data_IF_584065205604
#
_entry.id   IF_584065205604
#
_cell.length_a   1.000
_cell.length_b   1.000
_cell.length_c   1.000
_cell.angle_alpha   90.00
_cell.angle_beta   90.00
_cell.angle_gamma   90.00
#
_symmetry.space_group_name_H-M   'P 1'
#
loop_
_entity.id
_entity.type
_entity.pdbx_description
1 polymer ?
#
# COMPACT_ATOMS: atom_id res chain seq x y z
N UNK A 1 14.95 63.27 17.05
CA UNK A 1 14.64 61.63 18.21
C UNK A 1 13.53 61.04 16.99
N UNK A 2 14.14 60.15 16.50
CA UNK A 2 14.08 59.25 15.52
C UNK A 2 13.09 57.91 16.28
N UNK A 3 11.47 58.01 15.22
CA UNK A 3 10.89 56.68 16.08
C UNK A 3 11.64 55.97 15.14
N UNK A 4 12.15 54.54 15.29
CA UNK A 4 12.32 53.66 14.00
C UNK A 4 11.09 52.28 14.02
N UNK A 5 10.20 52.60 12.98
CA UNK A 5 8.88 51.74 12.83
C UNK A 5 9.68 50.58 13.01
N UNK A 6 8.90 49.49 14.30
CA UNK A 6 9.38 47.99 14.33
C UNK A 6 8.39 47.56 13.07
N UNK A 7 9.56 47.30 12.15
CA UNK A 7 8.31 46.66 10.67
C UNK A 7 8.48 44.63 11.75
N UNK A 8 7.22 44.98 12.68
CA UNK A 8 7.18 43.33 12.07
C UNK A 8 7.06 42.02 10.96
N UNK A 9 8.16 41.12 11.00
CA UNK A 9 8.14 41.10 9.85
C UNK A 9 6.69 39.35 10.57
N UNK A 10 5.80 39.54 9.93
CA UNK A 10 4.75 38.37 10.16
C UNK A 10 4.88 37.29 8.51
N UNK A 11 5.88 36.77 8.84
CA UNK A 11 6.35 35.23 8.61
C UNK A 11 5.16 34.34 8.89
N UNK A 12 4.24 34.54 7.81
CA UNK A 12 3.34 34.01 7.29
C UNK A 12 3.98 32.28 7.43
N UNK A 13 3.93 31.11 8.23
CA UNK A 13 3.80 29.96 8.10
C UNK A 13 3.14 29.22 7.26
N UNK A 14 3.18 29.15 5.98
CA UNK A 14 1.89 28.44 5.42
C UNK A 14 2.52 26.92 5.50
N UNK A 15 1.81 26.51 6.99
CA UNK A 15 1.52 25.26 6.59
C UNK A 15 1.22 24.23 5.80
N UNK A 16 2.31 23.45 4.49
CA UNK A 16 1.85 22.83 3.75
C UNK A 16 1.33 21.52 3.90
N UNK A 17 -0.27 21.14 3.46
CA UNK A 17 -0.94 20.29 3.73
C UNK A 17 -0.17 19.05 3.63
N UNK A 18 -0.48 18.46 4.54
CA UNK A 18 0.42 16.62 4.79
C UNK A 18 0.03 16.53 3.68
N UNK A 19 1.19 15.74 2.68
CA UNK A 19 1.35 14.80 1.75
C UNK A 19 0.56 13.49 1.91
N UNK A 20 0.37 13.07 3.11
CA UNK A 20 -0.32 12.05 2.83
C UNK A 20 -1.74 12.10 3.05
N UNK A 21 -2.08 12.98 3.44
CA UNK A 21 -4.13 13.52 3.05
C UNK A 21 -4.26 13.37 1.31
N UNK A 22 -3.17 14.07 0.66
CA UNK A 22 -3.49 14.00 -1.04
C UNK A 22 -3.39 13.07 -1.47
N UNK A 23 -2.84 12.00 -1.07
CA UNK A 23 -2.76 10.87 -2.02
C UNK A 23 -4.11 10.09 -2.00
N UNK A 24 -4.07 9.82 -3.16
CA UNK A 24 -4.85 8.79 -3.61
C UNK A 24 -4.85 7.25 -3.16
N UNK A 25 -6.06 7.07 -2.61
CA UNK A 25 -5.77 5.41 -2.26
C UNK A 25 -5.56 4.37 -3.31
N UNK A 26 -4.54 3.32 -2.76
CA UNK A 26 -3.93 2.21 -3.00
C UNK A 26 -4.88 1.14 -2.97
N UNK A 27 -4.68 0.45 -4.00
CA UNK A 27 -5.77 -1.08 -3.85
C UNK A 27 -5.05 -2.15 -4.24
N UNK A 28 -5.29 -2.80 -4.06
CA UNK A 28 -4.97 -4.55 -4.25
C UNK A 28 -6.29 -5.17 -4.54
N UNK A 29 -5.96 -5.89 -6.28
CA UNK A 29 -7.16 -6.24 -7.03
C UNK A 29 -6.61 -7.87 -7.17
N UNK A 30 -7.98 -8.51 -6.04
CA UNK A 30 -7.22 -10.55 -6.41
C UNK A 30 -8.09 -10.39 -7.40
N UNK A 31 -7.60 -10.87 -8.74
CA UNK A 31 -8.09 -12.08 -9.62
C UNK A 31 -7.35 -13.62 -9.75
N UNK A 32 -6.90 -13.78 -8.50
CA UNK A 32 -6.23 -14.99 -8.39
C UNK A 32 -7.61 -15.71 -8.40
N UNK A 33 -7.49 -17.19 -8.19
CA UNK A 33 -8.84 -18.10 -7.99
C UNK A 33 -8.87 -18.62 -6.87
N UNK A 34 -8.36 -18.01 -6.04
CA UNK A 34 -9.10 -18.07 -4.39
C UNK A 34 -9.26 -17.07 -3.92
N UNK A 35 -9.78 -16.79 -2.54
CA UNK A 35 -9.96 -16.11 -2.03
C UNK A 35 -8.45 -15.77 -0.77
N UNK A 36 -7.81 -14.85 -0.90
CA UNK A 36 -7.12 -14.04 -0.03
C UNK A 36 -7.36 -13.55 1.48
N UNK A 37 -6.63 -14.64 2.07
CA UNK A 37 -6.70 -13.79 3.46
C UNK A 37 -5.62 -13.39 4.17
N UNK A 38 -4.03 -13.01 3.42
CA UNK A 38 -2.92 -12.74 4.26
C UNK A 38 -2.37 -11.86 2.82
N UNK A 39 -2.10 -10.62 3.36
CA UNK A 39 -1.35 -9.82 2.40
C UNK A 39 -0.30 -9.16 2.56
N UNK A 40 0.84 -9.31 2.55
CA UNK A 40 1.69 -8.44 3.28
C UNK A 40 2.85 -7.64 2.23
N UNK A 41 3.55 -6.81 2.06
CA UNK A 41 4.43 -5.95 1.08
C UNK A 41 5.46 -5.64 2.02
N UNK A 42 6.58 -6.25 1.11
CA UNK A 42 8.14 -5.64 1.53
C UNK A 42 8.98 -4.69 0.42
N UNK A 43 9.45 -3.91 0.61
CA UNK A 43 10.16 -3.23 -0.10
C UNK A 43 10.83 -4.19 -0.90
N UNK A 44 11.03 -4.12 -2.43
CA UNK A 44 11.99 -5.17 -3.05
C UNK A 44 13.44 -5.95 -3.01
N UNK A 45 13.26 -6.63 -2.92
CA UNK A 45 14.57 -7.66 -2.15
C UNK A 45 14.73 -7.51 -0.90
N UNK A 46 13.78 -7.08 -0.18
CA UNK A 46 14.27 -6.71 1.41
C UNK A 46 13.95 -7.96 2.28
N UNK A 47 12.67 -8.37 2.00
CA UNK A 47 11.98 -9.60 2.37
C UNK A 47 11.80 -8.69 4.20
N UNK A 48 11.23 -7.60 4.18
CA UNK A 48 11.20 -6.85 5.33
C UNK A 48 9.43 -6.70 5.55
N UNK A 49 8.93 -7.28 5.44
CA UNK A 49 7.28 -7.99 5.46
C UNK A 49 6.63 -6.65 6.48
N UNK A 50 5.53 -5.91 5.58
CA UNK A 50 5.06 -5.24 6.63
C UNK A 50 3.54 -5.92 6.84
N UNK A 51 2.69 -5.01 7.58
CA UNK A 51 1.64 -5.62 8.03
C UNK A 51 0.46 -6.22 7.28
N UNK A 52 -0.43 -7.49 7.93
CA UNK A 52 -1.49 -7.84 7.22
C UNK A 52 -2.11 -7.13 6.66
N UNK A 53 -2.38 -6.62 5.41
CA UNK A 53 -3.57 -5.62 4.59
C UNK A 53 -4.71 -6.11 4.63
N UNK A 54 -4.90 -7.54 4.89
CA UNK A 54 -6.34 -8.09 4.80
C UNK A 54 -7.31 -7.45 5.91
N UNK A 55 -6.57 -7.10 7.30
CA UNK A 55 -6.86 -5.94 7.97
C UNK A 55 -7.96 -4.98 7.82
N UNK A 56 -7.63 -4.80 6.64
CA UNK A 56 -8.22 -3.54 6.51
C UNK A 56 -9.72 -3.56 5.88
N UNK A 57 -9.51 -4.70 5.27
CA UNK A 57 -11.16 -5.60 4.89
C UNK A 57 -11.94 -6.18 6.24
N UNK A 58 -12.96 -5.99 6.38
CA UNK A 58 -14.45 -6.20 7.51
C UNK A 58 -14.32 -7.59 7.66
N UNK A 59 -14.14 -8.70 6.25
CA UNK A 59 -13.32 -9.50 6.66
C UNK A 59 -12.49 -10.29 7.37
N UNK A 60 -11.82 -9.58 7.00
CA UNK A 60 -10.00 -9.84 7.01
C UNK A 60 -9.60 -10.86 5.92
N UNK A 61 -10.49 -10.68 4.25
CA UNK A 61 -10.18 -11.42 3.18
C UNK A 61 -11.01 -10.65 2.21
N UNK A 62 -9.87 -11.29 1.09
CA UNK A 62 -10.43 -10.70 -0.37
C UNK A 62 -10.69 -11.51 -1.33
N UNK A 63 -11.81 -11.70 -1.27
CA UNK A 63 -12.62 -12.84 -2.72
C UNK A 63 -11.81 -12.60 -3.94
N UNK A 64 -12.09 -13.15 -4.72
CA UNK A 64 -12.19 -13.16 -6.13
C UNK A 64 -12.40 -11.84 -6.76
N UNK A 65 -11.67 -11.34 -7.88
CA UNK A 65 -12.59 -9.90 -8.30
C UNK A 65 -13.22 -8.64 -7.60
N UNK A 66 -12.26 -9.13 -6.16
CA UNK A 66 -12.47 -8.00 -5.25
C UNK A 66 -11.20 -6.73 -4.88
N UNK A 67 -11.43 -5.84 -4.37
CA UNK A 67 -10.45 -4.44 -4.53
C UNK A 67 -9.74 -4.68 -2.78
N UNK A 68 -8.95 -4.46 -2.52
CA UNK A 68 -8.29 -4.31 -0.85
C UNK A 68 -7.71 -2.90 -0.78
N UNK A 69 -8.23 -1.85 -0.10
CA UNK A 69 -7.70 -0.58 0.32
C UNK A 69 -6.04 -1.44 1.04
N UNK A 70 -5.06 -0.81 0.85
CA UNK A 70 -3.40 -0.62 0.94
C UNK A 70 -3.45 1.09 1.56
N UNK A 71 -2.91 0.28 3.21
CA UNK A 71 -2.55 1.38 3.79
C UNK A 71 -1.48 1.34 4.72
N UNK A 72 -0.88 2.51 4.53
CA UNK A 72 0.82 2.69 5.61
C UNK A 72 2.11 2.18 4.04
N UNK A 73 1.52 2.41 3.15
CA UNK A 73 2.78 2.06 2.06
C UNK A 73 2.62 3.16 0.85
N UNK A 74 4.06 3.51 0.87
CA UNK A 74 4.47 4.49 0.12
C UNK A 74 4.48 4.36 -1.44
N UNK A 75 4.38 4.81 -2.74
CA UNK A 75 4.80 4.04 -3.90
C UNK A 75 6.26 3.47 -4.13
N UNK A 76 6.41 2.59 -4.50
CA UNK A 76 7.50 2.18 -4.94
C UNK A 76 7.27 0.71 -5.38
N UNK A 77 8.34 -0.08 -5.22
CA UNK A 77 8.45 -1.49 -6.22
C UNK A 77 8.47 -2.05 -5.00
N UNK A 78 7.75 -3.30 -5.28
CA UNK A 78 7.61 -4.31 -3.87
C UNK A 78 7.64 -5.54 -4.14
N UNK A 79 7.73 -6.30 -3.32
CA UNK A 79 7.58 -8.13 -3.29
C UNK A 79 5.81 -8.38 -2.32
N UNK A 80 5.01 -9.04 -2.62
CA UNK A 80 3.96 -8.97 -2.13
C UNK A 80 3.97 -10.95 -2.23
N UNK A 81 3.48 -10.80 -0.53
CA UNK A 81 3.34 -12.04 -0.01
C UNK A 81 1.88 -11.73 0.30
N UNK A 82 1.66 -13.20 -0.15
CA UNK A 82 -0.17 -13.84 -0.37
C UNK A 82 -0.24 -14.94 0.11
N UNK A 83 -1.17 -15.44 1.20
CA UNK A 83 -1.61 -16.48 1.63
C UNK A 83 -2.90 -16.63 1.16
N UNK A 84 -4.06 -18.00 0.65
CA UNK A 84 -4.59 -17.95 0.42
C UNK A 84 -5.55 -19.06 1.07
N UNK A 85 -6.61 -18.93 0.49
CA UNK A 85 -7.63 -20.22 1.77
C UNK A 85 -7.17 -21.80 1.58
N UNK A 86 -6.75 -22.19 0.61
CA UNK A 86 -6.04 -23.42 0.32
C UNK A 86 -5.21 -23.58 1.28
N UNK A 87 -4.31 -22.88 2.14
CA UNK A 87 -2.97 -22.76 2.46
C UNK A 87 -2.07 -22.65 1.90
N UNK A 88 -1.98 -22.15 0.53
CA UNK A 88 -0.87 -22.02 -0.35
C UNK A 88 -0.14 -20.48 -0.27
N UNK A 89 0.60 -20.02 0.05
CA UNK A 89 1.90 -19.35 0.17
C UNK A 89 2.13 -18.36 -0.51
N UNK A 90 2.34 -17.62 -1.16
CA UNK A 90 2.92 -16.93 -2.58
C UNK A 90 3.88 -15.76 -2.28
N UNK A 91 4.65 -15.49 -3.49
CA UNK A 91 5.73 -14.34 -3.36
C UNK A 91 5.63 -13.80 -4.70
N UNK A 92 5.19 -12.87 -5.09
CA UNK A 92 5.14 -12.26 -6.33
C UNK A 92 6.01 -11.06 -6.33
N UNK A 93 7.04 -11.21 -7.30
CA UNK A 93 7.82 -9.87 -6.57
C UNK A 93 8.05 -9.07 -7.80
N UNK A 94 8.73 -7.89 -7.71
CA UNK A 94 8.92 -6.59 -8.43
C UNK A 94 7.66 -6.00 -8.53
N UNK A 95 6.79 -5.75 -7.69
CA UNK A 95 5.32 -4.92 -8.42
C UNK A 95 5.33 -3.55 -7.95
N UNK A 96 4.72 -3.04 -9.12
CA UNK A 96 5.20 -1.22 -9.26
C UNK A 96 3.93 -1.16 -8.12
N UNK A 97 3.57 0.14 -7.46
CA UNK A 97 2.61 0.65 -6.44
C UNK A 97 2.77 1.81 -6.55
N UNK A 98 1.96 2.09 -7.19
CA UNK A 98 1.68 3.85 -7.34
C UNK A 98 0.35 4.38 -6.98
N UNK A 99 0.22 5.55 -6.29
CA UNK A 99 -0.45 6.44 -5.79
C UNK A 99 -2.01 6.62 -6.87
N UNK A 100 -3.26 6.18 -6.16
CA UNK A 100 -4.24 6.46 -6.86
C UNK A 100 -4.61 5.03 -7.79
N UNK A 101 -3.61 4.26 -7.65
CA UNK A 101 -3.24 2.79 -8.70
C UNK A 101 -4.25 1.31 -8.03
N UNK A 102 -4.36 0.93 -9.02
CA UNK A 102 -5.15 -0.21 -8.70
C UNK A 102 -3.89 -1.63 -9.08
N UNK A 103 -3.13 -2.19 -7.60
CA UNK A 103 -2.28 -3.45 -8.61
C UNK A 103 -2.70 -4.66 -8.84
N UNK A 104 -2.76 -5.28 -9.52
CA UNK A 104 -3.68 -7.16 -9.87
C UNK A 104 -2.77 -7.91 -9.42
N UNK A 105 -3.09 -9.04 -9.08
CA UNK A 105 -2.62 -10.15 -9.05
C UNK A 105 -3.32 -11.18 -9.30
N UNK A 106 -3.03 -11.92 -10.91
CA UNK A 106 -3.82 -13.44 -11.39
C UNK A 106 -2.99 -14.45 -10.87
N UNK A 107 -3.89 -15.23 -11.35
CA UNK A 107 -3.28 -16.69 -11.24
C UNK A 107 -1.83 -17.28 -11.61
N UNK A 108 -2.21 -16.84 -13.16
CA UNK A 108 -0.49 -16.78 -13.62
C UNK A 108 0.64 -16.36 -12.77
N UNK A 109 0.59 -15.21 -12.02
CA UNK A 109 1.40 -14.48 -11.44
C UNK A 109 2.56 -15.19 -10.06
N UNK A 110 1.48 -16.34 -9.85
CA UNK A 110 1.76 -17.17 -8.55
C UNK A 110 2.51 -18.29 -9.06
N UNK A 111 3.97 -17.82 -9.73
CA UNK A 111 4.80 -19.18 -9.58
C UNK A 111 6.08 -19.28 -8.53
N UNK A 112 5.81 -18.74 -7.59
CA UNK A 112 6.48 -18.68 -6.10
C UNK A 112 5.88 -19.37 -4.66
N UNK A 113 5.02 -20.30 -5.05
CA UNK A 113 4.40 -20.76 -3.96
C UNK A 113 4.66 -21.56 -3.14
N UNK A 114 4.61 -22.11 -1.78
CA UNK A 114 4.72 -22.84 -1.13
C UNK A 114 3.64 -23.43 0.23
N UNK A 115 3.57 -24.47 1.03
CA UNK A 115 3.13 -24.58 2.37
C UNK A 115 2.05 -25.71 1.85
#
# INVERSE_FOLDING_TARGET
MYRVPLLILIVALSLAPSRAADRKPIRFWNLTLHTVVSLQLSPAGQQAWGRDQCENDRDHEVDHDERLRITDVVPGRYDIRLKDKTGRVCVVKNVDVTDGAVFSIEEKDLSGCGG
#
